data_IF_844195948775
#
_entry.id   IF_844195948775
#
_cell.length_a   1.000
_cell.length_b   1.000
_cell.length_c   1.000
_cell.angle_alpha   90.00
_cell.angle_beta   90.00
_cell.angle_gamma   90.00
#
_symmetry.space_group_name_H-M   'P 1'
#
loop_
_entity.id
_entity.type
_entity.pdbx_description
1 polymer ?
#
# COMPACT_ATOMS: atom_id res chain seq x y z
N UNK A 1 21.05 -17.94 -1.02
CA UNK A 1 20.04 -17.96 -1.63
C UNK A 1 18.35 -17.85 -1.16
N UNK A 2 18.04 -16.47 -1.41
CA UNK A 2 16.47 -16.39 -0.77
C UNK A 2 15.90 -17.50 -0.84
N UNK A 3 15.31 -17.92 0.03
CA UNK A 3 13.46 -19.17 -0.71
C UNK A 3 12.57 -18.74 -1.21
N UNK A 4 12.39 -19.57 -2.11
CA UNK A 4 11.23 -19.31 -3.12
C UNK A 4 9.99 -18.93 -2.75
N UNK A 5 9.14 -18.65 -3.08
CA UNK A 5 7.24 -18.18 -3.07
C UNK A 5 6.98 -19.27 -1.68
N UNK A 6 7.59 -20.28 -1.55
CA UNK A 6 7.04 -20.97 -0.30
C UNK A 6 7.79 -21.01 0.79
N UNK A 7 8.99 -20.14 1.02
CA UNK A 7 9.91 -20.19 2.06
C UNK A 7 8.71 -19.87 3.36
N UNK A 8 9.56 -20.57 4.87
CA UNK A 8 8.35 -19.58 5.87
C UNK A 8 9.45 -18.44 5.69
N UNK A 9 8.38 -17.45 5.79
CA UNK A 9 8.98 -16.12 6.90
C UNK A 9 9.50 -16.27 8.25
N UNK A 10 10.43 -16.39 8.70
CA UNK A 10 11.38 -16.62 9.78
C UNK A 10 11.03 -15.54 10.73
N UNK A 11 10.56 -14.27 10.66
CA UNK A 11 10.38 -13.28 11.03
C UNK A 11 9.20 -12.90 11.93
N UNK A 12 9.33 -12.54 13.26
CA UNK A 12 8.23 -12.53 14.08
C UNK A 12 6.96 -11.87 13.59
N UNK A 13 5.64 -11.71 13.56
CA UNK A 13 4.62 -11.38 13.25
C UNK A 13 4.87 -9.52 13.68
N UNK A 14 4.48 -8.74 12.99
CA UNK A 14 4.88 -7.13 13.52
C UNK A 14 3.81 -7.07 14.51
N UNK A 15 3.11 -6.56 15.64
CA UNK A 15 2.16 -6.03 16.31
C UNK A 15 2.05 -4.75 15.66
N UNK A 16 0.59 -4.38 15.64
CA UNK A 16 0.29 -3.08 14.96
C UNK A 16 -0.41 -2.47 16.29
N UNK A 17 -0.35 -2.52 17.79
CA UNK A 17 -0.50 -2.45 18.75
C UNK A 17 -0.31 -0.53 18.69
N UNK A 18 -1.15 -0.10 19.24
CA UNK A 18 -1.21 1.32 19.18
C UNK A 18 -1.51 2.42 18.15
N UNK A 19 -1.86 1.49 17.00
CA UNK A 19 -1.95 2.31 15.89
C UNK A 19 -3.86 2.45 16.04
N UNK A 20 -4.31 3.31 15.29
CA UNK A 20 -5.39 4.26 15.38
C UNK A 20 -6.38 3.18 15.19
N UNK A 21 -7.65 3.06 15.28
CA UNK A 21 -9.21 2.56 15.03
C UNK A 21 -9.55 2.87 14.03
N UNK A 22 -9.55 4.07 14.15
CA UNK A 22 -10.17 4.67 12.81
C UNK A 22 -9.29 4.08 11.33
N UNK A 23 -10.34 3.40 10.15
CA UNK A 23 -9.96 2.73 9.09
C UNK A 23 -8.55 3.40 8.45
N UNK A 24 -8.84 5.15 8.36
CA UNK A 24 -8.41 5.72 7.23
C UNK A 24 -6.90 6.38 7.79
N UNK A 25 -6.96 7.17 9.27
CA UNK A 25 -6.17 7.29 9.99
C UNK A 25 -4.75 5.85 9.91
N UNK A 26 -5.22 4.48 10.25
CA UNK A 26 -4.67 3.35 10.16
C UNK A 26 -3.56 3.56 9.05
N UNK A 27 -4.27 3.73 7.57
CA UNK A 27 -3.81 3.39 6.44
C UNK A 27 -2.58 4.50 6.34
N UNK A 28 -3.23 5.71 6.22
CA UNK A 28 -1.78 7.07 6.33
C UNK A 28 -1.04 6.30 7.46
N UNK A 29 -0.91 6.01 8.94
CA UNK A 29 -0.05 5.53 9.46
C UNK A 29 1.07 4.60 8.69
N UNK A 30 0.41 3.83 8.14
CA UNK A 30 1.16 2.81 7.73
C UNK A 30 2.25 3.41 6.81
N UNK A 31 1.13 3.46 5.80
CA UNK A 31 1.91 4.65 4.35
C UNK A 31 3.08 5.27 4.72
N UNK A 32 3.31 6.19 5.63
CA UNK A 32 3.93 6.99 6.47
C UNK A 32 5.24 6.75 7.22
N UNK A 33 5.08 5.50 7.85
CA UNK A 33 6.08 4.67 8.46
C UNK A 33 7.00 3.65 7.66
N UNK A 34 6.38 3.22 6.48
CA UNK A 34 6.96 1.91 5.92
C UNK A 34 7.10 2.10 4.76
N UNK A 35 6.71 2.80 4.03
CA UNK A 35 6.08 2.98 2.40
C UNK A 35 7.41 3.90 1.97
N UNK A 36 8.09 3.81 0.98
CA UNK A 36 9.13 4.48 0.27
C UNK A 36 8.70 4.80 -0.93
N UNK A 37 9.30 6.31 -1.51
CA UNK A 37 8.39 6.58 -3.15
C UNK A 37 9.26 5.88 -4.11
N UNK A 38 8.62 4.82 -4.92
CA UNK A 38 9.70 3.96 -5.51
C UNK A 38 10.47 4.64 -6.48
N UNK A 39 9.99 5.88 -7.03
CA UNK A 39 10.42 6.60 -8.64
C UNK A 39 9.50 7.89 -8.47
N UNK A 40 10.20 8.79 -9.60
CA UNK A 40 9.48 9.57 -10.08
C UNK A 40 10.04 10.57 -9.22
N UNK A 41 9.26 12.02 -8.71
CA UNK A 41 9.28 13.23 -7.38
C UNK A 41 9.53 12.22 -6.14
N UNK A 42 10.79 12.62 -5.36
CA UNK A 42 10.99 12.04 -4.27
C UNK A 42 11.26 10.89 -3.75
N UNK A 43 11.85 10.38 -5.11
CA UNK A 43 12.48 8.83 -4.89
C UNK A 43 13.27 8.96 -3.14
N UNK A 44 13.18 7.49 -3.17
CA UNK A 44 13.56 6.96 -1.55
C UNK A 44 13.38 7.77 -0.77
N UNK A 45 12.59 9.05 -0.31
CA UNK A 45 12.58 9.24 0.55
C UNK A 45 10.78 8.83 1.30
N UNK A 46 10.66 8.83 2.61
CA UNK A 46 9.05 8.56 3.08
C UNK A 46 7.82 8.57 2.47
N UNK A 47 6.96 7.35 1.68
CA UNK A 47 5.86 7.74 0.45
C UNK A 47 4.65 9.14 1.82
N UNK A 48 4.73 9.91 1.25
CA UNK A 48 3.70 11.22 1.99
C UNK A 48 2.46 11.59 0.90
N UNK A 49 1.28 10.94 1.79
CA UNK A 49 -0.40 11.19 1.39
C UNK A 49 -0.16 12.67 0.88
N UNK A 50 -0.84 14.10 -0.16
CA UNK A 50 -0.62 14.97 -0.80
C UNK A 50 -2.15 15.19 -0.09
N UNK A 51 -2.36 16.49 0.33
CA UNK A 51 -3.83 16.45 0.42
C UNK A 51 -5.19 16.03 -0.19
N UNK A 52 -5.12 16.25 -1.31
CA UNK A 52 -6.15 15.29 -1.79
C UNK A 52 -6.26 14.05 -1.75
N UNK A 53 -5.15 13.62 -1.87
CA UNK A 53 -5.02 12.01 -1.88
C UNK A 53 -5.67 11.25 -0.02
N UNK A 54 -5.14 12.58 0.51
CA UNK A 54 -5.13 12.48 1.91
C UNK A 54 -6.99 12.51 2.44
N UNK A 55 -7.70 13.05 1.64
CA UNK A 55 -8.98 13.65 1.50
C UNK A 55 -10.01 12.26 0.95
N UNK A 56 -9.47 11.60 -0.10
CA UNK A 56 -9.96 10.47 -1.10
C UNK A 56 -9.78 9.28 0.20
N UNK A 57 -8.95 9.10 0.56
CA UNK A 57 -8.45 7.82 1.43
C UNK A 57 -9.32 8.10 3.21
N UNK A 58 -9.69 9.35 3.38
CA UNK A 58 -10.69 9.58 4.26
C UNK A 58 -12.33 9.32 3.85
N UNK A 59 -12.44 9.83 3.29
CA UNK A 59 -13.78 9.73 2.55
C UNK A 59 -13.91 8.05 1.84
N UNK A 60 -13.10 7.58 1.44
CA UNK A 60 -13.09 6.14 1.36
C UNK A 60 -13.12 4.95 2.54
N UNK A 61 -12.46 5.36 3.16
CA UNK A 61 -12.52 4.60 4.88
C UNK A 61 -13.57 5.02 5.95
N UNK A 62 -14.44 5.89 5.35
CA UNK A 62 -15.39 6.37 6.32
C UNK A 62 -16.31 5.23 6.57
N UNK A 63 -16.69 5.48 7.84
CA UNK A 63 -18.16 4.61 8.42
C UNK A 63 -19.19 4.69 7.47
N UNK A 64 -19.86 3.20 6.73
CA UNK A 64 -20.88 3.11 5.87
C UNK A 64 -20.19 3.01 4.73
N UNK A 65 -19.33 3.60 4.17
CA UNK A 65 -19.05 3.72 2.70
C UNK A 65 -18.07 2.28 2.31
N UNK A 66 -19.03 1.25 1.31
CA UNK A 66 -18.49 0.34 1.14
C UNK A 66 -17.83 0.09 -0.08
N UNK A 67 -17.92 1.14 -1.25
CA UNK A 67 -17.66 1.38 -2.28
C UNK A 67 -17.18 3.28 -2.74
N UNK A 68 -16.33 3.24 -3.88
CA UNK A 68 -15.79 4.44 -4.08
C UNK A 68 -15.36 4.55 -5.54
N UNK A 69 -15.84 6.00 -6.24
CA UNK A 69 -15.45 6.27 -7.35
C UNK A 69 -15.00 7.40 -6.97
N UNK A 70 -13.62 7.36 -7.82
CA UNK A 70 -12.53 8.60 -7.84
C UNK A 70 -12.22 9.23 -9.59
N UNK A 71 -12.59 9.91 -9.98
CA UNK A 71 -11.63 10.97 -10.97
C UNK A 71 -10.85 11.49 -11.05
N UNK A 72 -9.74 11.04 -11.18
CA UNK A 72 -8.27 11.60 -11.03
C UNK A 72 -6.84 11.72 -12.44
N UNK A 73 -6.97 13.31 -12.60
CA UNK A 73 -6.19 13.31 -13.91
C UNK A 73 -5.23 12.64 -13.92
N UNK A 74 -4.59 12.60 -15.14
CA UNK A 74 -3.54 12.32 -15.83
C UNK A 74 -1.77 12.78 -14.52
N UNK A 75 -1.03 11.96 -14.53
CA UNK A 75 0.30 12.55 -14.07
C UNK A 75 0.15 13.13 -12.24
N UNK A 76 -1.02 12.74 -11.83
CA UNK A 76 -1.83 12.68 -10.69
C UNK A 76 -1.63 11.88 -8.93
N UNK A 77 -0.27 10.71 -9.61
CA UNK A 77 -0.10 9.49 -8.62
C UNK A 77 -1.50 8.55 -8.34
N UNK A 78 -1.91 8.28 -8.80
CA UNK A 78 -3.30 7.62 -9.19
C UNK A 78 -2.90 5.95 -8.68
N UNK A 79 -1.80 5.40 -9.73
CA UNK A 79 -1.38 4.17 -9.42
C UNK A 79 -0.51 4.18 -8.32
N UNK A 80 0.08 5.11 -8.24
CA UNK A 80 0.82 4.67 -7.04
C UNK A 80 0.09 4.97 -5.30
N UNK A 81 -0.56 6.07 -5.33
CA UNK A 81 -1.50 5.66 -4.33
C UNK A 81 -2.50 4.36 -3.98
N UNK A 82 -2.91 4.22 -5.26
CA UNK A 82 -3.24 2.36 -5.37
C UNK A 82 -2.52 1.30 -4.98
N UNK A 83 -1.58 1.26 -5.18
CA UNK A 83 -0.46 0.12 -4.78
C UNK A 83 0.22 0.76 -3.04
N UNK A 84 -0.03 1.95 -2.38
CA UNK A 84 0.50 2.11 -1.40
C UNK A 84 -1.26 1.75 -0.63
N UNK A 85 -2.10 2.09 -0.65
CA UNK A 85 -3.20 1.51 -0.22
C UNK A 85 -3.42 -0.26 -0.10
N UNK A 86 -3.13 -0.80 -1.39
CA UNK A 86 -3.44 -2.17 -1.54
C UNK A 86 -2.31 -2.80 0.04
N UNK A 87 -0.91 -2.27 0.00
CA UNK A 87 0.24 -2.72 1.15
C UNK A 87 -1.02 -2.03 2.04
N UNK A 88 -1.13 -1.50 2.09
CA UNK A 88 -1.73 -0.84 3.71
C UNK A 88 -3.22 -1.52 4.00
N UNK A 89 -3.99 -1.91 3.36
CA UNK A 89 -5.09 -3.49 3.17
C UNK A 89 -4.37 -4.57 3.54
N UNK A 90 -3.29 -5.17 2.98
CA UNK A 90 -2.46 -6.40 3.31
C UNK A 90 -1.85 -6.56 4.75
N UNK A 91 -1.65 -5.20 5.76
CA UNK A 91 -0.68 -5.30 6.73
C UNK A 91 -1.74 -4.76 7.87
N UNK A 92 -2.45 -3.60 7.32
CA UNK A 92 -3.90 -3.02 8.53
C UNK A 92 -4.97 -3.21 7.87
N UNK A 93 -5.38 -3.81 7.25
CA UNK A 93 -6.68 -4.19 6.78
C UNK A 93 -7.41 -5.32 7.45
N UNK A 94 -9.00 -5.75 7.17
CA UNK A 94 -9.36 -7.03 7.98
C UNK A 94 -7.83 -8.23 7.70
N UNK A 95 -7.87 -9.22 8.56
CA UNK A 95 -7.58 -10.31 8.41
C UNK A 95 -7.75 -10.86 7.23
N UNK A 96 -7.09 -11.65 6.55
CA UNK A 96 -7.10 -12.54 5.48
C UNK A 96 -7.62 -11.30 4.63
N UNK A 97 -7.23 -9.93 4.27
CA UNK A 97 -7.40 -9.19 2.98
C UNK A 97 -6.82 -9.68 1.76
N UNK A 98 -7.70 -9.23 0.15
CA UNK A 98 -7.20 -9.80 -0.50
C UNK A 98 -7.26 -8.83 -1.19
N UNK A 99 -6.46 -7.42 -2.20
CA UNK A 99 -6.14 -6.60 -2.95
C UNK A 99 -6.48 -7.16 -4.76
N UNK A 100 -7.69 -7.15 -5.02
CA UNK A 100 -7.60 -7.28 -6.58
C UNK A 100 -7.50 -5.90 -7.46
N UNK A 101 -6.05 -6.22 -8.65
CA UNK A 101 -6.12 -5.02 -9.50
C UNK A 101 -6.48 -5.37 -10.64
N UNK A 102 -7.52 -4.79 -11.31
CA UNK A 102 -8.28 -5.04 -12.60
C UNK A 102 -7.66 -3.64 -12.95
N UNK A 103 -7.57 -3.76 -14.68
CA UNK A 103 -7.13 -2.80 -15.17
C UNK A 103 -7.63 -3.88 -16.75
N UNK A 104 -7.45 -2.45 -18.08
CA UNK A 104 -7.78 -2.90 -19.34
C UNK A 104 -6.88 -3.73 -19.62
N UNK A 105 -5.95 -4.38 -19.47
CA UNK A 105 -5.03 -5.73 -19.39
C UNK A 105 -4.15 -5.68 -18.22
N UNK A 106 -3.39 -6.91 -18.50
CA UNK A 106 -2.43 -7.31 -17.41
C UNK A 106 -1.63 -6.45 -17.62
N UNK A 107 -0.96 -6.11 -18.12
CA UNK A 107 -0.03 -4.70 -18.21
C UNK A 107 0.00 -3.89 -17.48
N UNK A 108 -0.85 -3.52 -17.63
CA UNK A 108 -1.77 -2.35 -17.27
C UNK A 108 -1.63 -2.52 -15.28
N UNK A 109 -2.26 -3.62 -15.22
CA UNK A 109 -2.48 -4.13 -13.62
C UNK A 109 -1.19 -4.22 -12.73
N UNK A 110 0.06 -5.19 -13.41
CA UNK A 110 0.98 -5.16 -13.61
C UNK A 110 2.02 -4.16 -12.96
N UNK A 111 1.80 -2.60 -13.55
CA UNK A 111 2.47 -1.27 -12.92
C UNK A 111 1.91 -1.22 -11.36
N UNK A 112 0.61 -1.67 -11.02
CA UNK A 112 0.46 -1.65 -9.96
C UNK A 112 1.21 -2.60 -8.88
N UNK A 113 1.37 -3.60 -9.33
CA UNK A 113 2.00 -4.64 -8.65
C UNK A 113 3.24 -4.50 -8.40
N UNK A 114 4.40 -4.25 -9.90
CA UNK A 114 5.62 -3.76 -9.37
C UNK A 114 5.71 -2.45 -8.64
N UNK A 115 4.73 -1.18 -8.67
CA UNK A 115 4.99 -0.47 -7.58
C UNK A 115 5.11 -0.72 -5.76
N UNK A 116 4.20 -1.70 -5.69
CA UNK A 116 3.77 -2.23 -4.48
C UNK A 116 4.82 -3.23 -4.35
N UNK A 117 5.39 -4.24 -5.11
CA UNK A 117 6.85 -4.63 -4.88
C UNK A 117 8.24 -4.04 -4.59
N UNK A 118 8.35 -2.98 -5.23
CA UNK A 118 9.40 -2.31 -5.09
C UNK A 118 9.24 -1.58 -3.58
N UNK A 119 8.00 -0.98 -2.99
CA UNK A 119 7.88 -0.44 -2.24
C UNK A 119 8.43 -1.35 -0.99
N UNK A 120 8.10 -2.64 -0.87
CA UNK A 120 8.22 -3.58 -0.01
C UNK A 120 9.87 -3.63 -0.09
N UNK A 121 10.65 -3.90 -1.37
CA UNK A 121 11.67 -4.00 -1.31
C UNK A 121 12.74 -2.84 -0.64
N UNK A 122 12.05 -1.79 -0.54
CA UNK A 122 12.99 -0.44 -0.24
C UNK A 122 12.52 -0.35 1.21
N UNK A 123 11.62 -1.10 2.05
CA UNK A 123 11.89 -1.36 3.14
C UNK A 123 12.31 -2.44 3.81
N UNK A 124 13.56 -2.26 4.48
CA UNK A 124 13.76 -3.80 5.28
C UNK A 124 12.46 -4.49 5.91
N UNK A 125 12.16 -3.80 6.75
CA UNK A 125 10.86 -4.27 7.65
C UNK A 125 9.96 -5.04 7.04
N UNK A 126 9.83 -4.60 5.75
CA UNK A 126 8.68 -4.84 5.00
C UNK A 126 9.51 -6.32 4.30
N UNK A 127 10.73 -6.14 3.13
CA UNK A 127 11.42 -7.21 2.66
C UNK A 127 11.47 -7.99 3.27
N UNK A 128 11.49 -8.28 5.05
CA UNK A 128 11.87 -9.50 5.87
C UNK A 128 10.85 -10.47 5.53
N UNK A 129 9.61 -9.76 5.49
CA UNK A 129 7.49 -10.14 5.54
C UNK A 129 7.26 -10.46 4.57
N UNK A 130 7.95 -10.12 3.61
CA UNK A 130 6.87 -10.02 1.99
C UNK A 130 7.49 -11.16 1.45
N UNK A 131 7.09 -12.02 0.31
CA UNK A 131 7.40 -12.33 -0.61
C UNK A 131 7.13 -11.79 -1.96
N UNK A 132 8.01 -11.30 -2.83
CA UNK A 132 7.54 -10.49 -4.35
C UNK A 132 8.04 -11.42 -5.46
#
# INVERSE_FOLDING_TARGET
>A
MRAGAKGAVAVSPRSFSGYPHDRAKRRERFIREYLVVPRGHGVGKPFRLRGFQREIVRDAFATGIRTVLMSIPRANGKTMLAAALALAELFVGPPSAEVLVVASDQRQANITLRYAKRMVELNRVLAERVQV
#
